data_IF_133657878079
#
_entry.id   IF_133657878079
#
_cell.length_a   1.000
_cell.length_b   1.000
_cell.length_c   1.000
_cell.angle_alpha   90.00
_cell.angle_beta   90.00
_cell.angle_gamma   90.00
#
_symmetry.space_group_name_H-M   'P 1'
#
loop_
_entity.id
_entity.type
_entity.pdbx_description
1 polymer ?
#
# COMPACT_ATOMS: atom_id res chain seq x y z
N UNK A 1 19.06 11.48 -4.65
CA UNK A 1 17.90 11.00 -3.97
C UNK A 1 17.31 12.47 -3.55
N UNK A 2 15.85 13.11 -4.29
CA UNK A 2 15.48 14.14 -3.75
C UNK A 2 14.63 14.32 -2.40
N UNK A 3 15.01 14.33 -1.39
CA UNK A 3 14.61 13.97 -0.06
C UNK A 3 13.62 14.60 0.28
N UNK A 4 12.91 16.16 -0.24
CA UNK A 4 12.05 16.56 -0.47
C UNK A 4 10.40 16.09 -0.61
N UNK A 5 10.72 15.18 -1.71
CA UNK A 5 9.06 14.37 -2.40
C UNK A 5 9.21 13.24 -1.41
N UNK A 6 10.02 12.58 -0.64
CA UNK A 6 9.45 11.38 0.41
C UNK A 6 9.24 12.23 1.18
N UNK A 7 9.71 12.99 1.88
CA UNK A 7 9.37 13.87 3.48
C UNK A 7 7.50 14.13 2.81
N UNK A 8 7.29 14.92 1.71
CA UNK A 8 6.26 15.48 1.71
C UNK A 8 5.09 13.82 1.41
N UNK A 9 5.87 12.94 1.36
CA UNK A 9 4.67 11.99 0.97
C UNK A 9 4.78 10.82 2.00
N UNK A 10 5.65 10.93 2.36
CA UNK A 10 5.30 10.70 4.58
C UNK A 10 4.52 11.14 5.45
N UNK A 11 4.52 12.55 4.91
CA UNK A 11 3.58 13.78 6.33
C UNK A 11 2.20 13.30 5.78
N UNK A 12 2.28 12.82 4.42
CA UNK A 12 0.55 12.56 3.53
C UNK A 12 0.08 11.54 4.20
N UNK A 13 0.73 10.53 4.01
CA UNK A 13 0.73 9.55 4.87
C UNK A 13 0.06 9.42 6.25
N UNK A 14 0.94 9.79 6.75
CA UNK A 14 0.87 10.53 8.09
C UNK A 14 -0.16 10.88 8.33
N UNK A 15 -0.56 11.84 8.06
CA UNK A 15 -1.76 13.02 8.73
C UNK A 15 -3.17 12.23 7.76
N UNK A 16 -3.03 11.40 7.30
CA UNK A 16 -4.10 10.49 6.65
C UNK A 16 -4.84 9.50 7.80
N UNK A 17 -4.03 8.94 8.41
CA UNK A 17 -4.17 7.92 9.70
C UNK A 17 -3.35 8.93 10.80
N UNK A 18 -3.79 10.30 10.93
CA UNK A 18 -3.21 11.43 12.00
C UNK A 18 -4.54 10.41 13.58
N UNK A 19 -5.41 9.83 13.25
CA UNK A 19 -6.29 9.34 14.19
C UNK A 19 -5.44 8.04 15.06
N UNK A 20 -5.02 7.50 14.46
CA UNK A 20 -4.11 6.51 15.27
C UNK A 20 -2.79 7.51 16.16
N UNK A 21 -2.41 6.32 17.06
CA UNK A 21 -1.03 6.47 18.13
C UNK A 21 0.13 6.78 16.81
N UNK A 22 1.06 7.61 17.34
CA UNK A 22 2.28 7.78 17.00
C UNK A 22 3.13 6.50 15.93
N UNK A 23 2.89 5.50 16.84
CA UNK A 23 3.99 4.11 16.48
C UNK A 23 3.31 3.65 15.29
N UNK A 24 2.01 3.19 15.53
CA UNK A 24 1.07 2.99 14.11
C UNK A 24 1.09 3.79 13.00
N UNK A 25 1.23 5.18 13.16
CA UNK A 25 0.92 6.04 11.53
C UNK A 25 2.18 5.44 11.45
N UNK A 26 3.61 5.93 11.71
CA UNK A 26 5.02 4.97 11.27
C UNK A 26 4.87 3.85 10.71
N UNK A 27 4.64 2.91 11.34
CA UNK A 27 4.45 1.65 10.79
C UNK A 27 3.16 1.48 9.41
N UNK A 28 2.71 1.81 9.04
CA UNK A 28 1.17 1.88 8.54
C UNK A 28 2.37 2.88 7.05
N UNK A 29 3.00 4.24 7.66
CA UNK A 29 3.62 4.76 6.87
C UNK A 29 5.15 4.38 5.93
N UNK A 30 5.48 3.24 6.77
CA UNK A 30 6.99 2.60 6.38
C UNK A 30 5.76 1.96 5.29
N UNK A 31 5.28 0.50 5.77
CA UNK A 31 4.70 -0.17 4.45
C UNK A 31 4.44 0.30 3.27
N UNK A 32 3.48 1.37 3.60
CA UNK A 32 3.08 1.94 2.27
C UNK A 32 4.13 2.79 1.56
N UNK A 33 5.14 3.21 2.36
CA UNK A 33 6.39 3.31 1.32
C UNK A 33 7.34 2.00 0.73
N UNK A 34 7.27 0.91 1.89
CA UNK A 34 7.82 -0.22 0.85
C UNK A 34 7.52 -0.65 0.01
N UNK A 35 5.97 -1.31 -0.05
CA UNK A 35 5.00 -1.17 -1.29
C UNK A 35 5.51 -0.35 -2.63
N UNK A 36 5.23 0.97 -2.09
CA UNK A 36 5.75 1.41 -3.76
C UNK A 36 7.13 1.70 -3.94
N UNK A 37 8.13 1.66 -3.06
CA UNK A 37 9.74 1.37 -3.37
C UNK A 37 9.65 -0.10 -4.11
N UNK A 38 9.32 -1.15 -3.60
CA UNK A 38 9.68 -2.64 -3.95
C UNK A 38 8.45 -3.30 -4.43
N UNK A 39 7.78 -2.71 -5.26
CA UNK A 39 6.76 -3.13 -6.54
C UNK A 39 7.67 -3.05 -7.52
N UNK A 40 7.74 -4.64 -8.07
CA UNK A 40 8.64 -4.37 -9.27
C UNK A 40 8.31 -5.66 -10.59
N UNK A 41 7.15 -4.91 -11.12
CA UNK A 41 6.59 -4.77 -12.64
C UNK A 41 7.14 -5.85 -13.76
N UNK A 42 8.85 -6.05 -13.43
CA UNK A 42 9.51 -6.64 -14.73
C UNK A 42 9.43 -8.33 -14.44
N UNK A 43 8.93 -8.20 -13.09
CA UNK A 43 8.43 -10.03 -12.50
C UNK A 43 7.84 -10.53 -14.01
N UNK A 44 6.87 -9.51 -14.57
CA UNK A 44 5.71 -10.12 -15.84
C UNK A 44 5.79 -9.19 -16.69
N UNK A 45 5.58 -10.25 -18.14
CA UNK A 45 5.44 -9.74 -19.32
C UNK A 45 4.01 -9.10 -19.35
N UNK A 46 3.99 -7.62 -19.35
CA UNK A 46 2.85 -7.02 -19.54
C UNK A 46 2.91 -6.11 -20.81
N UNK A 47 1.49 -6.00 -21.64
CA UNK A 47 1.21 -4.62 -22.39
C UNK A 47 1.54 -3.57 -21.88
N UNK A 48 1.53 -2.87 -20.93
CA UNK A 48 1.76 -1.40 -20.34
C UNK A 48 2.79 -1.74 -18.84
N UNK A 49 3.15 -0.57 -18.55
CA UNK A 49 4.46 -0.50 -17.48
C UNK A 49 3.43 -1.22 -16.23
N UNK A 50 3.92 -1.09 -15.19
CA UNK A 50 3.29 -1.38 -14.22
C UNK A 50 3.17 -0.33 -13.22
N UNK A 51 1.76 0.32 -12.99
CA UNK A 51 1.84 1.07 -12.14
C UNK A 51 0.86 0.63 -10.95
N UNK A 52 1.18 1.16 -9.17
CA UNK A 52 0.28 1.31 -8.37
C UNK A 52 -0.24 2.03 -8.54
N UNK A 53 -1.88 2.36 -8.68
CA UNK A 53 -3.26 3.31 -8.27
C UNK A 53 -3.01 3.66 -6.96
N UNK A 54 -3.70 2.58 -6.43
CA UNK A 54 -4.03 3.00 -4.95
C UNK A 54 -2.96 2.17 -3.89
N UNK A 55 -3.08 2.70 -2.78
CA UNK A 55 -3.01 1.89 -1.71
C UNK A 55 -3.89 2.29 -0.38
N UNK A 56 -4.39 1.01 0.08
CA UNK A 56 -5.68 1.52 1.13
C UNK A 56 -5.84 0.90 2.60
N UNK A 57 -5.37 1.58 3.57
CA UNK A 57 -6.01 0.68 4.62
C UNK A 57 -7.41 0.24 4.95
N UNK A 58 -7.37 -0.69 5.14
CA UNK A 58 -8.94 -1.12 5.59
C UNK A 58 -9.09 -1.92 6.47
N UNK A 59 -9.97 -1.77 7.45
CA UNK A 59 -10.39 -2.55 8.85
C UNK A 59 -10.41 -1.62 10.05
N UNK A 60 -10.49 -1.84 10.90
CA UNK A 60 -10.39 -1.36 11.95
C UNK A 60 -9.80 -0.14 12.33
N UNK A 61 -8.29 -0.03 11.72
CA UNK A 61 -7.79 0.76 12.08
C UNK A 61 -7.95 1.98 10.46
N UNK A 62 -8.50 2.06 9.57
CA UNK A 62 -9.24 3.06 8.95
C UNK A 62 -10.48 3.49 9.49
N UNK A 63 -11.05 3.28 10.32
CA UNK A 63 -12.17 3.79 11.36
C UNK A 63 -11.52 5.29 12.22
N UNK A 64 -12.14 6.18 11.57
CA UNK A 64 -11.53 6.82 12.49
C UNK A 64 -12.02 7.26 14.47
N UNK A 65 -13.23 6.41 14.71
CA UNK A 65 -13.73 6.09 16.22
C UNK A 65 -13.08 4.73 16.30
N UNK A 66 -11.69 4.20 15.96
CA UNK A 66 -11.29 3.35 16.63
C UNK A 66 -10.82 3.23 17.69
N UNK A 67 -10.93 2.58 18.58
CA UNK A 67 -10.47 1.81 20.16
C UNK A 67 -9.49 1.13 20.54
N UNK A 68 -8.36 1.58 20.98
CA UNK A 68 -7.15 1.10 21.04
C UNK A 68 -6.98 0.09 22.44
N UNK A 69 -6.90 -0.99 22.80
CA UNK A 69 -7.27 -1.87 23.77
C UNK A 69 -5.36 -2.13 23.81
N UNK A 70 -5.05 -2.62 25.10
CA UNK A 70 -3.27 -3.14 25.26
C UNK A 70 -2.86 -3.50 24.32
N UNK A 71 -3.63 -4.76 24.06
CA UNK A 71 -3.14 -6.08 23.12
C UNK A 71 -3.13 -5.16 21.42
N UNK A 72 -3.75 -4.38 21.11
CA UNK A 72 -3.77 -3.91 19.92
C UNK A 72 -2.70 -2.60 19.89
N UNK A 73 -2.51 -2.03 20.73
CA UNK A 73 -1.69 -1.18 21.45
C UNK A 73 0.06 -1.64 20.82
N UNK A 74 -0.27 -2.96 21.51
CA UNK A 74 1.78 -4.08 21.36
C UNK A 74 1.62 -4.10 19.91
N UNK A 75 0.80 -4.85 19.55
CA UNK A 75 0.87 -5.69 18.14
C UNK A 75 -0.61 -5.44 17.47
N UNK A 76 -0.57 -4.93 16.01
CA UNK A 76 -1.53 -4.46 15.31
C UNK A 76 -1.13 -5.55 14.03
N UNK A 77 -2.39 -6.32 13.33
CA UNK A 77 -2.84 -6.77 12.01
C UNK A 77 -3.32 -5.65 11.13
N UNK A 78 -2.42 -4.81 10.36
CA UNK A 78 -2.80 -4.71 9.51
C UNK A 78 -2.92 -5.21 7.98
N UNK A 79 -4.73 -4.28 7.60
CA UNK A 79 -5.00 -5.29 6.21
C UNK A 79 -4.72 -4.06 5.41
N UNK A 80 -3.66 -4.28 4.11
CA UNK A 80 -3.91 -3.19 3.11
C UNK A 80 -3.82 -4.11 1.65
N UNK A 81 -4.68 -3.15 0.86
CA UNK A 81 -5.74 -3.46 -0.34
C UNK A 81 -4.81 -2.57 -1.62
N UNK A 82 -4.13 -3.00 -2.07
CA UNK A 82 -3.47 -2.61 -3.20
C UNK A 82 -4.07 -2.51 -4.61
N UNK A 83 -4.40 -1.43 -5.29
CA UNK A 83 -4.60 -1.25 -6.52
C UNK A 83 -3.77 -1.02 -8.12
N UNK A 84 -3.60 -2.33 -8.51
CA UNK A 84 -2.78 -1.82 -10.23
C UNK A 84 -3.75 -1.64 -11.48
N UNK A 85 -2.70 -1.10 -12.38
CA UNK A 85 -3.13 -1.06 -13.21
C UNK A 85 -3.54 -2.14 -14.04
N UNK A 86 -3.05 -3.38 -13.95
CA UNK A 86 -2.79 -4.25 -15.02
C UNK A 86 -3.52 -5.74 -14.22
N UNK A 87 -4.25 -6.63 -14.47
CA UNK A 87 -3.98 -8.05 -13.53
C UNK A 87 -2.84 -8.73 -13.49
N UNK A 88 -2.29 -8.51 -14.63
CA UNK A 88 -0.86 -9.07 -14.58
C UNK A 88 -0.10 -8.48 -13.44
N UNK A 89 -0.17 -7.56 -12.90
CA UNK A 89 0.71 -6.89 -11.95
C UNK A 89 0.35 -7.41 -10.25
N UNK A 90 -0.92 -8.20 -10.32
CA UNK A 90 -1.39 -9.38 -8.96
C UNK A 90 -0.32 -10.18 -8.36
N UNK A 91 0.58 -10.48 -9.96
CA UNK A 91 1.56 -11.63 -9.49
C UNK A 91 2.15 -11.77 -8.51
N UNK A 92 1.98 -11.90 -7.61
CA UNK A 92 2.97 -12.54 -6.28
C UNK A 92 4.44 -12.41 -6.61
N UNK A 93 4.94 -12.48 -7.25
CA UNK A 93 6.05 -12.42 -8.36
C UNK A 93 6.45 -10.46 -7.73
N UNK A 94 6.06 -10.01 -8.20
CA UNK A 94 5.76 -8.37 -8.37
C UNK A 94 5.96 -7.88 -7.04
N UNK A 95 5.71 -8.38 -5.94
CA UNK A 95 5.52 -8.43 -4.66
C UNK A 95 6.52 -8.74 -3.54
N UNK A 96 7.15 -10.07 -3.80
CA UNK A 96 8.07 -10.84 -3.04
C UNK A 96 8.88 -9.94 -2.42
N UNK A 97 9.74 -9.25 -2.77
CA UNK A 97 10.65 -8.47 -2.96
C UNK A 97 9.98 -7.18 -1.75
N UNK A 98 8.76 -6.51 -1.73
CA UNK A 98 8.04 -5.71 -0.40
C UNK A 98 7.67 -6.42 0.46
N UNK A 99 6.96 -7.86 0.33
CA UNK A 99 6.88 -8.63 1.46
C UNK A 99 7.89 -9.16 2.18
N UNK A 100 9.16 -9.25 1.78
CA UNK A 100 10.21 -9.99 2.55
C UNK A 100 10.65 -9.11 2.98
N UNK A 101 10.70 -7.52 2.80
CA UNK A 101 11.47 -6.71 3.72
C UNK A 101 10.17 -5.59 4.85
N UNK A 102 8.84 -5.85 4.35
CA UNK A 102 8.00 -5.50 5.20
C UNK A 102 8.50 -6.58 6.54
N UNK A 103 8.42 -7.96 6.11
CA UNK A 103 8.32 -9.03 7.13
C UNK A 103 9.92 -8.86 8.26
N UNK A 104 10.48 -8.80 7.75
CA UNK A 104 12.09 -8.60 7.86
C UNK A 104 11.97 -7.56 9.10
N UNK A 105 11.22 -5.69 8.65
CA UNK A 105 11.85 -4.74 9.38
C UNK A 105 9.89 -4.26 10.30
N UNK A 106 9.13 -5.30 10.17
CA UNK A 106 8.16 -4.85 10.73
C UNK A 106 7.34 -6.12 11.67
N UNK A 107 7.90 -7.52 11.16
CA UNK A 107 7.38 -8.78 11.56
C UNK A 107 7.32 -8.64 12.81
N UNK A 108 8.38 -8.22 14.14
CA UNK A 108 8.10 -8.01 15.48
C UNK A 108 7.30 -7.37 15.97
N UNK A 109 6.73 -6.08 15.41
CA UNK A 109 5.57 -5.12 15.93
C UNK A 109 3.91 -5.22 15.13
N UNK A 110 4.28 -5.93 13.91
CA UNK A 110 2.74 -5.77 13.23
C UNK A 110 2.72 -6.92 11.95
N UNK A 111 1.97 -7.62 12.13
CA UNK A 111 1.56 -8.62 11.04
C UNK A 111 0.91 -7.88 9.56
N UNK A 112 1.20 -8.14 8.56
CA UNK A 112 0.78 -7.66 7.52
C UNK A 112 -0.33 -8.50 6.45
N UNK A 113 -1.44 -8.40 6.05
CA UNK A 113 -2.44 -8.82 5.08
C UNK A 113 -2.39 -7.75 4.07
N UNK A 114 -1.73 -8.34 2.71
CA UNK A 114 -1.78 -7.60 1.59
C UNK A 114 -2.76 -8.62 0.29
N UNK A 115 -3.82 -7.94 -0.15
CA UNK A 115 -4.72 -7.65 -0.93
C UNK A 115 -4.31 -7.34 -2.46
N UNK A 116 -4.47 -7.75 -3.37
CA UNK A 116 -3.72 -7.36 -4.80
C UNK A 116 -5.27 -7.80 -5.92
N UNK A 117 -5.49 -6.12 -6.03
CA UNK A 117 -6.40 -5.86 -6.81
C UNK A 117 -5.78 -5.24 -8.47
N UNK A 118 -6.84 -5.24 -9.32
CA UNK A 118 -6.31 -4.77 -10.62
C UNK A 118 -7.47 -3.80 -10.81
N UNK A 119 -7.79 -2.94 -11.80
CA UNK A 119 -8.46 -1.98 -12.10
C UNK A 119 -9.91 -2.95 -13.13
N UNK A 120 -9.44 -3.64 -13.39
CA UNK A 120 -10.56 -4.54 -14.07
C UNK A 120 -11.82 -5.33 -12.99
N UNK A 121 -10.87 -5.34 -11.23
CA UNK A 121 -11.13 -6.09 -10.27
C UNK A 121 -12.17 -5.26 -10.19
N UNK A 122 -11.94 -3.51 -9.99
CA UNK A 122 -12.76 -2.74 -9.93
C UNK A 122 -13.87 -2.42 -10.66
N UNK A 123 -13.59 -2.34 -11.70
CA UNK A 123 -14.58 -2.36 -12.69
C UNK A 123 -15.64 -3.25 -12.87
N UNK A 124 -15.43 -4.58 -12.39
CA UNK A 124 -15.88 -5.86 -12.24
C UNK A 124 -17.18 -5.57 -11.05
N UNK A 125 -16.56 -4.99 -10.23
CA UNK A 125 -16.88 -4.89 -8.82
C UNK A 125 -18.00 -4.00 -8.66
N UNK A 126 -17.91 -2.84 -10.07
CA UNK A 126 -18.72 -2.11 -9.86
C UNK A 126 -20.02 -2.44 -11.06
N UNK A 127 -19.69 -3.24 -11.81
CA UNK A 127 -20.43 -3.80 -12.69
C UNK A 127 -21.78 -4.68 -11.92
N UNK A 128 -21.13 -4.97 -11.31
CA UNK A 128 -21.90 -6.55 -10.45
C UNK A 128 -22.35 -5.94 -9.04
N UNK A 129 -22.20 -4.96 -8.47
CA UNK A 129 -22.82 -4.10 -7.57
C UNK A 129 -22.36 -5.28 -6.14
N UNK A 130 -20.90 -5.51 -6.50
CA UNK A 130 -19.80 -6.06 -5.18
C UNK A 130 -20.01 -5.39 -4.20
N UNK A 131 -20.77 -5.63 -3.01
CA UNK A 131 -20.58 -4.61 -1.64
C UNK A 131 -19.38 -5.40 -0.98
N UNK A 132 -18.91 -6.57 -1.12
CA UNK A 132 -17.64 -6.45 -0.55
C UNK A 132 -16.59 -5.79 -0.81
N UNK A 133 -16.34 -5.58 -1.91
CA UNK A 133 -15.18 -4.66 -2.45
C UNK A 133 -15.40 -2.75 -2.40
N UNK A 134 -16.57 -2.59 -3.03
CA UNK A 134 -17.12 -1.29 -2.55
C UNK A 134 -16.81 -0.87 -1.37
N UNK A 135 -17.59 -1.35 -0.82
CA UNK A 135 -18.37 -0.90 0.66
C UNK A 135 -16.49 -0.50 1.38
N UNK A 136 -15.66 -1.50 1.48
CA UNK A 136 -14.42 -1.81 1.95
C UNK A 136 -13.35 -0.79 1.30
N UNK A 137 -13.23 -0.26 -0.05
CA UNK A 137 -12.51 0.49 -0.31
C UNK A 137 -13.25 2.17 -0.23
N UNK A 138 -14.47 2.12 -0.32
CA UNK A 138 -14.97 3.56 -0.11
C UNK A 138 -14.49 3.43 1.72
N UNK A 139 -15.06 2.94 3.00
CA UNK A 139 -14.83 2.79 3.98
C UNK A 139 -13.50 3.10 4.67
N UNK A 140 -12.44 2.42 3.77
CA UNK A 140 -10.83 2.51 3.87
C UNK A 140 -10.54 4.57 3.49
N UNK A 141 -9.01 3.63 4.22
CA UNK A 141 -8.05 5.19 4.28
C UNK A 141 -7.14 5.28 2.79
N UNK A 142 -7.17 5.71 1.87
CA UNK A 142 -6.33 5.89 0.52
C UNK A 142 -4.82 6.26 1.18
N UNK A 143 -4.23 5.32 1.50
CA UNK A 143 -2.93 5.84 1.86
C UNK A 143 -1.68 6.70 0.88
N UNK A 144 -2.09 6.56 -0.75
CA UNK A 144 -1.83 6.21 -1.60
C UNK A 144 -2.92 6.60 -2.82
N UNK A 145 -2.50 7.37 -3.26
CA UNK A 145 -3.60 7.47 -5.12
C UNK A 145 -2.64 8.13 -5.72
N UNK A 146 -1.98 7.70 -7.32
CA UNK A 146 -1.12 7.46 -8.19
C UNK A 146 -2.05 9.07 -8.81
N UNK A 147 -3.19 9.02 -8.67
CA UNK A 147 -4.08 10.34 -9.37
C UNK A 147 -3.91 12.06 -8.76
N UNK A 148 -3.18 11.45 -7.69
CA UNK A 148 -3.11 13.04 -6.57
C UNK A 148 -2.17 13.33 -5.84
N UNK A 149 -0.86 11.99 -5.44
CA UNK A 149 0.39 12.03 -4.99
C UNK A 149 1.26 11.91 -5.49
N UNK A 150 2.29 12.72 -5.23
CA UNK A 150 3.39 12.49 -6.00
C UNK A 150 4.18 11.25 -6.02
N UNK A 151 4.75 10.94 -7.12
CA UNK A 151 5.77 9.69 -7.19
C UNK A 151 6.88 9.69 -6.17
N UNK A 152 7.29 7.98 -5.79
CA UNK A 152 8.28 8.43 -5.22
C UNK A 152 9.19 7.99 -6.06
N UNK A 153 10.55 8.58 -6.29
CA UNK A 153 11.30 8.90 -7.22
C UNK A 153 11.94 7.72 -7.43
N UNK A 154 12.25 6.72 -7.90
CA UNK A 154 12.97 5.64 -7.92
C UNK A 154 14.58 6.07 -7.74
N UNK A 155 15.45 5.47 -6.91
CA UNK A 155 16.82 5.66 -6.59
C UNK A 155 17.13 5.15 -7.71
N UNK A 156 18.10 6.13 -8.59
CA UNK A 156 18.86 5.59 -10.10
C UNK A 156 18.62 4.11 -10.23
N UNK A 157 17.94 3.53 -11.13
CA UNK A 157 18.56 2.40 -12.18
C UNK A 157 19.99 3.26 -12.67
N UNK A 158 21.19 3.33 -12.04
CA UNK A 158 22.34 3.08 -12.64
C UNK A 158 22.54 2.32 -13.23
N UNK A 159 23.29 1.92 -14.37
CA UNK A 159 23.45 0.86 -15.01
C UNK A 159 24.43 -0.10 -14.85
N UNK A 160 24.21 -1.47 -15.45
CA UNK A 160 25.28 -2.41 -15.56
C UNK A 160 25.10 -3.10 -17.20
N UNK A 161 24.88 -2.16 -18.32
CA UNK A 161 25.13 -3.36 -19.20
C UNK A 161 25.54 -2.45 -21.24
N UNK A 162 26.58 -2.26 -21.31
CA UNK A 162 26.55 -3.70 -22.25
C UNK A 162 27.77 -4.71 -22.02
#
# INVERSE_FOLDING_TARGET
>A
MNTLNDVTAREVVMARVGHLIRRKQREIEKITRILRCFFDPDQVQAPEPGQIKRIVLIGPYARRSWYEDKRTIDFSDYELWVVVNHPLFTDERCWRRARDIIGRELGRSCAVDLSLLSKSDIRIAKAERDTFILDRIEAGIHLYRASRDAPLESGGRRGARP
#
